data_IF_914165054828
#
_entry.id   IF_914165054828
#
_cell.length_a   1.000
_cell.length_b   1.000
_cell.length_c   1.000
_cell.angle_alpha   90.00
_cell.angle_beta   90.00
_cell.angle_gamma   90.00
#
_symmetry.space_group_name_H-M   'P 1'
#
loop_
_entity.id
_entity.type
_entity.pdbx_description
1 polymer ?
#
# COMPACT_ATOMS: atom_id res chain seq x y z
N UNK A 1 -19.85 -7.17 3.61
CA UNK A 1 -19.78 -5.91 2.63
C UNK A 1 -18.07 -5.54 2.43
N UNK A 2 -17.37 -5.37 1.51
CA UNK A 2 -16.23 -4.10 1.15
C UNK A 2 -15.35 -3.77 2.53
N UNK A 3 -14.64 -3.25 2.95
CA UNK A 3 -14.35 -2.76 3.76
C UNK A 3 -13.03 -2.18 3.92
N UNK A 4 -12.47 -0.87 4.32
CA UNK A 4 -11.60 -0.27 3.72
C UNK A 4 -10.25 -1.25 5.02
N UNK A 5 -9.93 -1.54 4.79
CA UNK A 5 -8.68 -2.43 5.34
C UNK A 5 -7.18 -2.06 5.51
N UNK A 6 -6.49 -1.17 4.50
CA UNK A 6 -5.49 -0.98 4.14
C UNK A 6 -4.89 0.70 3.67
N UNK A 7 -4.32 1.34 4.17
CA UNK A 7 -3.64 2.77 3.63
C UNK A 7 -2.31 2.29 3.56
N UNK A 8 -1.48 2.55 2.21
CA UNK A 8 -0.35 3.18 1.91
C UNK A 8 -0.11 4.54 1.33
N UNK A 9 1.26 4.76 2.09
CA UNK A 9 1.83 6.07 1.65
C UNK A 9 3.18 5.92 1.42
N UNK A 10 3.42 6.57 0.42
CA UNK A 10 4.71 6.82 0.16
C UNK A 10 5.79 7.87 0.37
N UNK A 11 7.07 7.54 0.45
CA UNK A 11 7.40 8.32 1.58
C UNK A 11 8.90 7.85 0.67
N UNK A 12 9.90 8.99 1.06
CA UNK A 12 11.44 8.61 1.19
C UNK A 12 12.38 8.53 2.10
N UNK A 13 11.27 8.32 2.88
CA UNK A 13 12.34 8.80 4.69
C UNK A 13 10.99 7.34 5.58
N UNK A 14 11.41 5.98 5.29
CA UNK A 14 10.15 5.08 5.88
C UNK A 14 10.63 5.16 7.44
N UNK A 15 11.70 5.22 7.73
CA UNK A 15 11.85 5.21 8.85
C UNK A 15 11.25 6.24 10.02
N UNK A 16 11.71 7.85 9.14
CA UNK A 16 11.23 8.47 9.98
C UNK A 16 9.84 8.55 9.86
N UNK A 17 9.06 8.23 8.88
CA UNK A 17 7.33 8.59 8.65
C UNK A 17 6.95 7.64 9.59
N UNK A 18 7.32 6.23 9.70
CA UNK A 18 6.92 5.27 10.74
C UNK A 18 6.94 6.03 12.09
N UNK A 19 8.20 6.25 12.15
CA UNK A 19 8.34 6.69 13.87
C UNK A 19 7.13 8.04 14.23
N UNK A 20 7.03 8.49 13.45
CA UNK A 20 5.88 9.85 13.48
C UNK A 20 4.34 9.31 13.96
N UNK A 21 4.33 8.06 12.99
CA UNK A 21 2.72 7.60 13.36
C UNK A 21 3.11 6.76 14.24
N UNK A 22 4.11 5.60 14.68
CA UNK A 22 3.88 5.06 16.16
C UNK A 22 4.12 5.97 17.02
N UNK A 23 4.97 7.26 17.28
CA UNK A 23 4.98 7.72 18.27
C UNK A 23 3.67 9.06 18.15
N UNK A 24 3.03 9.64 17.44
CA UNK A 24 2.17 10.54 17.52
C UNK A 24 0.80 9.96 17.67
N UNK A 25 0.87 9.03 16.81
CA UNK A 25 -1.20 7.95 17.08
C UNK A 25 -0.81 6.51 17.72
N UNK A 26 0.39 6.34 18.34
CA UNK A 26 0.24 4.65 19.04
C UNK A 26 0.22 3.43 18.54
N UNK A 27 0.28 3.82 16.59
CA UNK A 27 0.34 2.75 15.96
C UNK A 27 1.25 1.44 16.41
N UNK A 28 1.15 0.48 16.20
CA UNK A 28 1.83 -0.76 16.36
C UNK A 28 2.82 -0.90 15.20
N UNK A 29 3.79 -1.23 15.13
CA UNK A 29 4.82 -1.81 14.53
C UNK A 29 3.97 -3.35 14.05
N UNK A 30 3.61 -3.85 12.90
CA UNK A 30 3.47 -5.07 12.74
C UNK A 30 4.72 -6.33 12.33
N UNK A 31 5.04 -5.26 10.73
CA UNK A 31 6.26 -5.75 10.28
C UNK A 31 7.03 -4.78 9.81
N UNK A 32 8.65 -4.81 8.88
CA UNK A 32 8.78 -4.56 8.11
C UNK A 32 9.20 -4.84 7.15
N UNK A 33 9.15 -4.39 5.96
CA UNK A 33 9.25 -4.71 4.67
C UNK A 33 10.78 -4.40 3.82
N UNK A 34 11.26 -5.09 3.65
CA UNK A 34 12.40 -4.79 2.67
C UNK A 34 12.77 -5.94 2.03
N UNK A 35 12.95 -5.43 0.48
CA UNK A 35 12.42 -6.46 -0.40
C UNK A 35 13.29 -5.08 -2.05
N UNK A 36 13.75 -5.66 -2.67
CA UNK A 36 14.44 -4.64 -3.96
C UNK A 36 13.14 -4.28 -4.69
N UNK A 37 11.89 -4.19 -4.11
CA UNK A 37 11.08 -3.16 -4.96
C UNK A 37 10.51 -1.74 -3.99
N UNK A 38 10.43 -2.51 -2.23
CA UNK A 38 10.07 -1.08 -1.35
C UNK A 38 11.02 -1.60 -0.17
N UNK A 39 11.02 -0.58 0.14
CA UNK A 39 11.26 -0.86 1.92
C UNK A 39 10.23 -0.50 2.62
N UNK A 40 10.12 -0.53 3.90
CA UNK A 40 9.44 0.03 5.15
C UNK A 40 8.81 -0.25 6.11
N UNK A 41 7.21 -0.18 6.64
CA UNK A 41 6.98 -0.90 7.72
C UNK A 41 5.62 -0.60 7.46
N UNK A 42 4.89 -1.57 7.68
CA UNK A 42 3.42 -1.95 8.53
C UNK A 42 3.11 -1.63 9.24
N UNK A 43 2.32 -0.99 10.00
CA UNK A 43 1.55 -0.42 11.18
C UNK A 43 0.24 -0.78 11.51
N UNK A 44 -0.47 -0.71 12.13
CA UNK A 44 -1.56 -0.92 12.87
C UNK A 44 -2.21 -0.40 13.70
N UNK A 45 -3.26 0.68 14.32
CA UNK A 45 -4.15 0.23 15.36
C UNK A 45 -5.19 -0.72 15.88
N UNK A 46 -5.12 -1.88 15.18
CA UNK A 46 -5.61 -2.71 15.04
C UNK A 46 -6.64 -3.67 14.26
N UNK A 47 -7.58 -2.51 13.56
CA UNK A 47 -8.27 -2.67 12.76
C UNK A 47 -7.96 -2.41 11.48
N UNK A 48 -6.88 -1.69 11.22
CA UNK A 48 -6.80 -1.34 9.98
C UNK A 48 -4.48 -1.29 9.52
N UNK A 49 -4.36 -1.94 8.20
CA UNK A 49 -2.80 -1.93 8.06
C UNK A 49 -2.76 -0.44 7.65
N UNK A 50 -1.59 0.45 8.15
CA UNK A 50 -1.12 1.21 7.08
C UNK A 50 0.56 1.02 7.11
N UNK A 51 0.35 0.97 5.24
CA UNK A 51 1.98 0.36 4.71
C UNK A 51 2.70 2.17 4.84
N UNK A 52 4.00 2.01 5.15
CA UNK A 52 4.66 3.02 4.49
C UNK A 52 5.96 2.43 4.34
N UNK A 53 5.77 3.00 2.69
CA UNK A 53 6.62 2.39 1.33
C UNK A 53 7.31 3.73 0.94
N UNK A 54 8.73 3.13 1.24
CA UNK A 54 10.04 3.72 0.09
C UNK A 54 10.27 2.62 -1.32
N UNK A 55 9.13 3.25 -2.36
CA UNK A 55 9.77 2.17 -3.68
C UNK A 55 10.96 2.58 -3.81
N UNK A 56 11.34 1.48 -4.64
CA UNK A 56 12.62 1.64 -4.61
C UNK A 56 12.87 2.04 -6.63
N UNK A 57 11.94 1.44 -7.36
CA UNK A 57 11.59 1.69 -8.43
C UNK A 57 10.14 2.35 -9.28
N UNK A 58 10.44 2.65 -10.57
CA UNK A 58 9.06 3.89 -10.60
C UNK A 58 7.87 2.50 -11.11
N UNK A 59 8.41 1.17 -11.58
CA UNK A 59 7.64 0.30 -12.00
C UNK A 59 6.22 -0.13 -10.69
N UNK A 60 6.73 -0.13 -9.96
CA UNK A 60 6.04 -0.50 -8.41
C UNK A 60 5.22 0.83 -7.56
N UNK A 61 6.02 1.75 -7.99
CA UNK A 61 5.78 3.56 -7.46
C UNK A 61 4.31 3.64 -8.19
N UNK A 62 4.26 3.31 -9.15
CA UNK A 62 3.20 4.02 -10.24
C UNK A 62 3.05 4.74 -10.75
N UNK A 63 2.51 5.62 -11.50
CA UNK A 63 2.04 6.80 -11.85
C UNK A 63 2.47 8.32 -11.68
N UNK A 64 3.13 7.94 -10.60
CA UNK A 64 3.71 9.05 -9.33
C UNK A 64 4.96 9.25 -9.23
N UNK A 65 5.71 7.47 -9.53
CA UNK A 65 7.45 7.92 -9.29
C UNK A 65 7.29 7.44 -8.04
N UNK A 66 8.85 7.26 -7.92
CA UNK A 66 9.42 6.60 -6.51
C UNK A 66 9.28 8.07 -5.93
N UNK A 67 9.74 9.02 -6.33
CA UNK A 67 9.95 10.31 -5.68
C UNK A 67 8.67 10.93 -5.03
N UNK A 68 7.58 10.38 -5.00
CA UNK A 68 6.48 10.72 -5.05
C UNK A 68 6.17 10.50 -3.46
N UNK A 69 5.45 11.28 -2.46
CA UNK A 69 5.51 11.54 -0.86
C UNK A 69 3.75 11.70 -0.88
N UNK A 70 2.97 10.63 -0.10
CA UNK A 70 1.86 11.06 0.04
C UNK A 70 1.12 9.71 0.00
N UNK A 71 -0.26 10.02 0.11
CA UNK A 71 -1.12 8.95 -0.20
C UNK A 71 -0.97 8.03 -1.44
N UNK A 72 -0.68 6.48 -1.26
CA UNK A 72 -0.38 6.24 -3.01
C UNK A 72 -1.65 5.53 -3.12
N UNK A 73 -2.09 4.50 -2.47
CA UNK A 73 -3.38 3.76 -2.67
C UNK A 73 -4.20 2.94 -1.36
N UNK A 74 -5.81 2.81 -1.24
CA UNK A 74 -6.46 2.25 -0.85
C UNK A 74 -6.91 0.83 -0.82
N UNK A 75 -6.46 -0.34 0.16
CA UNK A 75 -6.94 -1.30 -0.05
C UNK A 75 -8.24 -1.80 0.68
N UNK A 76 -8.86 -2.63 -0.39
CA UNK A 76 -10.18 -3.24 0.57
C UNK A 76 -9.61 -4.66 0.72
N UNK A 77 -10.67 -4.83 1.62
CA UNK A 77 -10.72 -6.22 2.11
C UNK A 77 -12.31 -6.92 1.40
N UNK A 78 -12.43 -8.20 0.61
CA UNK A 78 -13.64 -8.34 -0.13
C UNK A 78 -14.04 -9.86 0.68
N UNK A 79 -15.30 -10.40 0.46
CA UNK A 79 -15.81 -11.72 0.63
C UNK A 79 -15.13 -12.80 -0.65
N UNK A 80 -15.64 -11.80 -1.53
CA UNK A 80 -14.53 -12.49 -2.50
C UNK A 80 -13.92 -11.83 -3.90
N UNK A 81 -12.63 -12.64 -4.24
CA UNK A 81 -12.05 -11.86 -5.23
C UNK A 81 -12.34 -11.80 -6.69
N UNK A 82 -12.71 -12.67 -7.44
CA UNK A 82 -13.45 -13.04 -8.53
C UNK A 82 -15.12 -12.61 -8.62
N UNK A 83 -15.36 -12.41 -7.51
CA UNK A 83 -17.11 -11.85 -7.34
C UNK A 83 -16.25 -9.97 -7.50
N UNK A 84 -15.48 -9.53 -6.79
CA UNK A 84 -15.26 -8.28 -7.14
C UNK A 84 -14.40 -7.75 -8.56
N UNK A 85 -13.78 -8.88 -8.27
CA UNK A 85 -12.73 -8.38 -10.41
C UNK A 85 -13.66 -8.38 -10.91
N UNK A 86 -15.08 -9.23 -11.67
CA UNK A 86 -16.23 -9.34 -12.52
C UNK A 86 -16.90 -7.60 -12.30
N UNK A 87 -17.14 -7.35 -11.11
CA UNK A 87 -17.54 -6.42 -10.75
C UNK A 87 -16.71 -5.14 -10.85
N UNK A 88 -15.90 -4.94 -10.69
CA UNK A 88 -14.69 -3.60 -11.21
C UNK A 88 -14.67 -3.83 -12.68
N UNK A 89 -13.77 -4.91 -13.55
CA UNK A 89 -14.11 -5.55 -14.82
C UNK A 89 -15.62 -4.50 -15.73
N UNK A 90 -16.69 -4.72 -15.17
CA UNK A 90 -17.74 -4.40 -15.41
C UNK A 90 -18.35 -2.71 -15.15
N UNK A 91 -16.84 -1.94 -14.32
CA UNK A 91 -17.04 -0.91 -14.77
C UNK A 91 -16.12 0.14 -14.74
N UNK A 92 -15.60 -1.21 -15.66
CA UNK A 92 -14.65 -0.32 -16.64
C UNK A 92 -13.31 -0.19 -15.92
N UNK A 93 -12.93 -1.07 -14.51
CA UNK A 93 -11.50 -0.46 -14.27
C UNK A 93 -10.61 -2.28 -14.27
N UNK A 94 -9.71 -1.82 -15.12
CA UNK A 94 -9.01 -2.28 -14.98
C UNK A 94 -7.74 -2.66 -14.49
N UNK A 95 -7.08 -4.28 -14.30
CA UNK A 95 -6.02 -4.58 -13.21
C UNK A 95 -5.22 -3.78 -13.93
N UNK A 96 -3.81 -3.29 -12.71
CA UNK A 96 -2.49 -2.92 -12.76
C UNK A 96 -1.43 -3.45 -13.61
N UNK A 97 -1.67 -4.02 -14.24
CA UNK A 97 -0.65 -5.28 -15.06
C UNK A 97 0.51 -5.16 -14.99
N UNK A 98 1.23 -4.17 -15.55
CA UNK A 98 2.64 -3.29 -15.60
C UNK A 98 3.00 -3.68 -14.14
N UNK A 99 2.41 -3.08 -13.45
CA UNK A 99 2.59 -3.18 -11.80
C UNK A 99 2.79 -4.92 -11.21
N UNK A 100 1.67 -5.35 -11.29
CA UNK A 100 1.56 -6.93 -11.83
C UNK A 100 2.75 -7.78 -11.53
N UNK A 101 2.67 -7.52 -12.98
CA UNK A 101 4.20 -8.24 -13.75
C UNK A 101 5.60 -7.74 -13.21
N UNK A 102 5.65 -6.53 -12.03
CA UNK A 102 7.01 -5.62 -11.63
C UNK A 102 7.51 -6.21 -10.13
N UNK A 103 6.05 -7.17 -9.68
CA UNK A 103 5.97 -7.71 -8.52
C UNK A 103 6.42 -9.22 -8.33
N UNK A 104 6.29 -10.12 -9.60
CA UNK A 104 7.07 -11.30 -9.42
C UNK A 104 8.36 -11.45 -9.39
#
# INVERSE_FOLDING_TARGET
MPKIKHIAIATQDAEKTAKFYKEVFDLREIAQLDSANAKGFFLSDGNINMAILDFQNDAVAGERGKDYSGIHHIGFEVEDLEETENRLAKANAKPMDDVNNALV
#
